data_IF_969072600591
#
_entry.id   IF_969072600591
#
_cell.length_a   1.000
_cell.length_b   1.000
_cell.length_c   1.000
_cell.angle_alpha   90.00
_cell.angle_beta   90.00
_cell.angle_gamma   90.00
#
_symmetry.space_group_name_H-M   'P 1'
#
loop_
_entity.id
_entity.type
_entity.pdbx_description
1 polymer ?
#
# COMPACT_ATOMS: atom_id res chain seq x y z
N UNK A 1 -34.41 71.52 -12.05
CA UNK A 1 -33.41 71.05 -12.25
C UNK A 1 -32.90 70.55 -11.43
N UNK A 2 -32.40 69.23 -11.18
CA UNK A 2 -31.38 68.43 -10.70
C UNK A 2 -31.57 67.06 -10.61
N UNK A 3 -31.01 66.60 -11.87
CA UNK A 3 -31.18 65.23 -12.08
C UNK A 3 -30.25 64.17 -11.51
N UNK A 4 -31.30 63.47 -10.14
CA UNK A 4 -30.08 62.42 -9.77
C UNK A 4 -30.09 61.22 -10.60
N UNK A 5 -28.55 60.86 -10.09
CA UNK A 5 -28.05 59.68 -10.91
C UNK A 5 -28.67 58.33 -10.62
N UNK A 6 -29.23 57.40 -11.82
CA UNK A 6 -29.73 56.30 -10.89
C UNK A 6 -28.73 54.94 -11.03
N UNK A 7 -27.93 55.06 -10.42
CA UNK A 7 -26.76 54.17 -10.37
C UNK A 7 -26.43 53.58 -8.83
N UNK A 8 -27.06 52.77 -8.34
CA UNK A 8 -26.04 52.09 -6.83
C UNK A 8 -24.69 51.77 -6.73
N UNK A 9 -24.26 52.59 -6.12
CA UNK A 9 -22.60 52.45 -6.04
C UNK A 9 -22.22 50.68 -5.38
N UNK A 10 -21.02 49.91 -5.88
CA UNK A 10 -21.12 49.33 -5.85
C UNK A 10 -20.49 49.40 -4.70
N UNK A 11 -20.72 47.66 -3.53
CA UNK A 11 -19.62 47.57 -2.30
C UNK A 11 -18.17 47.88 -2.61
N UNK A 12 -17.20 48.66 -2.07
CA UNK A 12 -16.10 48.58 -1.90
C UNK A 12 -15.38 47.70 -1.93
N UNK A 13 -14.43 46.92 -3.12
CA UNK A 13 -13.76 45.72 -2.85
C UNK A 13 -13.29 45.46 -1.70
N UNK A 14 -12.76 44.58 -0.24
CA UNK A 14 -12.08 44.81 0.63
C UNK A 14 -11.01 44.90 -0.01
N UNK A 15 -10.28 45.59 1.02
CA UNK A 15 -8.85 45.76 1.11
C UNK A 15 -7.34 45.07 1.08
N UNK A 16 -6.77 44.58 0.14
CA UNK A 16 -6.07 43.55 -0.09
C UNK A 16 -5.37 43.02 1.10
N UNK A 17 -5.20 44.08 2.31
CA UNK A 17 -4.58 43.31 3.53
C UNK A 17 -5.33 42.50 4.25
N UNK A 18 -6.61 42.52 3.93
CA UNK A 18 -7.60 41.27 5.16
C UNK A 18 -7.26 40.14 4.61
N UNK A 19 -6.87 39.56 2.84
CA UNK A 19 -6.67 38.44 2.68
C UNK A 19 -6.04 37.83 3.36
N UNK A 20 -5.31 36.91 3.95
CA UNK A 20 -4.17 36.07 4.32
C UNK A 20 -3.37 36.14 5.29
N UNK A 21 -3.68 36.61 6.73
CA UNK A 21 -2.92 35.84 7.73
C UNK A 21 -3.69 34.29 7.88
N UNK A 22 -2.56 33.82 6.84
CA UNK A 22 -2.37 32.38 7.64
C UNK A 22 -1.30 32.56 8.70
N UNK A 23 -2.49 31.91 9.82
CA UNK A 23 -1.86 32.40 11.59
C UNK A 23 -0.25 31.22 10.97
N UNK A 24 0.66 31.77 11.65
CA UNK A 24 1.86 31.51 11.48
C UNK A 24 1.93 29.76 11.48
N UNK A 25 1.74 28.99 12.69
CA UNK A 25 1.18 27.80 12.33
C UNK A 25 0.79 27.11 11.46
N UNK A 26 -0.18 27.43 10.85
CA UNK A 26 -0.66 27.06 9.50
C UNK A 26 0.57 26.54 8.35
N UNK A 27 1.73 27.13 8.34
CA UNK A 27 2.91 26.80 7.50
C UNK A 27 3.18 25.70 7.60
N UNK A 28 3.02 24.96 6.04
CA UNK A 28 3.85 23.53 6.34
C UNK A 28 4.82 23.40 6.83
N UNK A 29 6.27 24.25 7.01
CA UNK A 29 7.43 24.24 7.54
C UNK A 29 6.95 23.93 8.97
N UNK A 30 5.98 24.62 9.68
CA UNK A 30 6.06 23.90 11.22
C UNK A 30 5.51 23.63 11.15
N UNK A 31 4.49 22.69 10.84
CA UNK A 31 3.77 21.62 10.62
C UNK A 31 5.09 20.51 10.81
N UNK A 32 5.70 20.43 9.62
CA UNK A 32 6.76 19.86 9.59
C UNK A 32 7.37 19.58 10.70
N UNK A 33 8.12 20.21 11.02
CA UNK A 33 9.44 20.67 12.22
C UNK A 33 8.84 20.35 13.57
N UNK A 34 7.55 20.71 13.75
CA UNK A 34 6.55 20.28 15.03
C UNK A 34 6.68 18.54 14.62
N UNK A 35 6.05 18.11 13.84
CA UNK A 35 6.17 16.67 13.93
C UNK A 35 7.41 15.99 13.79
N UNK A 36 8.34 16.16 13.17
CA UNK A 36 10.17 15.94 13.32
C UNK A 36 10.22 16.31 15.00
N UNK A 37 10.42 17.53 15.10
CA UNK A 37 10.26 17.60 16.96
C UNK A 37 10.02 16.60 17.95
N UNK A 38 8.47 16.21 17.50
CA UNK A 38 7.71 15.47 18.15
C UNK A 38 8.52 13.96 18.34
N UNK A 39 8.69 13.31 16.98
CA UNK A 39 9.19 11.85 16.92
C UNK A 39 10.59 11.79 17.19
N UNK A 40 11.31 13.22 17.15
CA UNK A 40 12.73 13.11 17.72
C UNK A 40 12.82 13.01 19.37
N UNK A 41 12.07 13.63 19.93
CA UNK A 41 11.68 14.10 21.62
C UNK A 41 11.29 12.82 21.70
N UNK A 42 10.02 11.56 21.07
CA UNK A 42 9.90 10.62 21.47
C UNK A 42 10.62 9.65 20.93
N UNK A 43 11.46 9.52 20.16
CA UNK A 43 12.75 8.48 20.07
C UNK A 43 13.99 8.78 21.10
N UNK A 44 14.21 10.19 21.19
CA UNK A 44 14.87 9.95 22.34
C UNK A 44 14.83 9.28 23.74
N UNK A 45 13.84 9.90 23.94
CA UNK A 45 12.60 9.18 25.29
C UNK A 45 12.59 7.94 25.29
N UNK A 46 12.40 7.41 24.30
CA UNK A 46 12.14 5.76 24.04
C UNK A 46 13.23 4.80 24.51
N UNK A 47 14.36 5.55 23.65
CA UNK A 47 15.82 4.95 23.96
C UNK A 47 16.33 5.12 25.22
N UNK A 48 16.23 6.04 26.18
CA UNK A 48 16.37 6.59 26.99
C UNK A 48 16.06 5.07 28.06
N UNK A 49 14.32 5.36 27.98
CA UNK A 49 13.69 4.07 28.62
C UNK A 49 14.22 2.70 28.65
N UNK A 50 14.37 2.66 27.30
CA UNK A 50 14.47 1.11 27.01
C UNK A 50 16.41 0.79 27.64
N UNK A 51 17.14 1.83 27.22
CA UNK A 51 18.34 1.91 27.70
C UNK A 51 18.33 1.82 29.41
N UNK A 52 17.67 2.24 30.20
CA UNK A 52 17.41 2.23 31.53
C UNK A 52 17.48 1.29 31.94
N UNK A 53 15.82 0.36 31.22
CA UNK A 53 15.52 -1.04 31.93
C UNK A 53 16.58 -2.45 31.24
N UNK A 54 17.72 -2.13 30.31
CA UNK A 54 17.99 -3.33 29.81
C UNK A 54 19.77 -3.21 29.99
N UNK A 55 20.05 -1.86 30.81
CA UNK A 55 21.40 -1.29 30.76
C UNK A 55 22.33 -0.98 29.11
N UNK A 56 23.15 -0.55 29.24
CA UNK A 56 23.38 -0.17 27.98
C UNK A 56 24.33 -1.43 27.51
N UNK A 57 24.72 -2.81 27.50
CA UNK A 57 25.11 -4.08 26.77
C UNK A 57 23.94 -4.26 26.12
N UNK A 58 22.86 -4.50 27.22
CA UNK A 58 21.31 -5.02 26.72
C UNK A 58 20.78 -4.64 25.32
N UNK A 59 20.57 -3.00 25.99
CA UNK A 59 20.06 -2.10 24.50
C UNK A 59 21.16 -2.39 23.40
N UNK A 60 22.36 -2.50 23.18
CA UNK A 60 23.45 -2.09 21.93
C UNK A 60 23.36 -3.77 21.30
N UNK A 61 23.12 -5.05 22.57
CA UNK A 61 22.92 -6.29 21.58
C UNK A 61 21.12 -6.08 20.88
N UNK A 62 20.17 -6.30 21.59
CA UNK A 62 18.79 -5.59 21.58
C UNK A 62 18.64 -4.77 20.33
N UNK A 63 19.13 -3.41 19.67
CA UNK A 63 19.26 -3.06 18.85
C UNK A 63 20.00 -3.50 17.46
N UNK A 64 21.46 -4.38 17.89
CA UNK A 64 22.08 -4.76 16.61
C UNK A 64 21.07 -6.24 16.37
N UNK A 65 20.14 -6.92 16.55
CA UNK A 65 19.71 -8.16 16.64
C UNK A 65 18.35 -7.56 15.92
N UNK A 66 17.56 -6.66 16.54
CA UNK A 66 15.97 -6.18 16.46
C UNK A 66 16.09 -5.42 14.78
N UNK A 67 17.07 -4.92 14.48
CA UNK A 67 17.92 -4.00 13.01
C UNK A 67 17.70 -5.27 11.75
N UNK A 68 18.15 -6.73 12.22
CA UNK A 68 18.00 -7.58 11.37
C UNK A 68 16.29 -7.68 10.52
N UNK A 69 15.25 -8.24 10.98
CA UNK A 69 14.12 -8.23 10.40
C UNK A 69 13.75 -7.10 9.17
N UNK A 70 14.04 -5.52 9.94
CA UNK A 70 13.55 -4.31 9.20
C UNK A 70 13.85 -4.25 7.96
N UNK A 71 15.26 -4.08 7.05
CA UNK A 71 15.03 -4.25 6.00
C UNK A 71 14.74 -5.27 5.25
N UNK A 72 14.18 -6.18 5.43
CA UNK A 72 13.72 -7.72 5.20
C UNK A 72 11.81 -7.00 5.19
N UNK A 73 11.61 -6.71 5.73
CA UNK A 73 10.03 -5.90 5.59
C UNK A 73 9.98 -4.79 5.28
N UNK A 74 10.27 -4.09 5.53
CA UNK A 74 10.50 -2.86 4.63
C UNK A 74 10.62 -3.63 2.99
N UNK A 75 11.31 -4.18 2.67
CA UNK A 75 11.79 -4.64 1.41
C UNK A 75 10.51 -5.48 0.74
N UNK A 76 10.03 -5.97 1.53
CA UNK A 76 9.17 -6.83 1.23
C UNK A 76 7.51 -5.94 1.34
N UNK A 77 7.42 -4.58 2.30
CA UNK A 77 6.15 -3.82 1.71
C UNK A 77 6.47 -3.07 0.71
N UNK A 78 7.75 -2.07 0.45
CA UNK A 78 8.04 -1.79 -0.86
C UNK A 78 7.86 -2.67 -2.10
N UNK A 79 8.14 -4.12 -2.12
CA UNK A 79 7.77 -5.04 -3.22
C UNK A 79 6.69 -4.81 -3.71
N UNK A 80 5.84 -4.85 -2.22
CA UNK A 80 3.56 -4.96 -2.75
C UNK A 80 3.43 -3.36 -3.87
N UNK A 81 4.58 -2.37 -2.63
CA UNK A 81 3.87 -0.52 -3.76
C UNK A 81 4.69 -1.01 -5.13
N UNK A 82 4.97 -1.33 -5.58
CA UNK A 82 5.85 -1.13 -7.00
C UNK A 82 5.23 -0.89 -8.20
N UNK A 83 3.88 -1.30 -8.32
CA UNK A 83 3.02 -0.96 -9.15
C UNK A 83 3.17 1.03 -9.48
N UNK A 84 2.16 1.14 -7.83
CA UNK A 84 1.85 2.63 -8.23
C UNK A 84 2.98 3.00 -6.84
N UNK A 85 4.52 3.25 -7.02
CA UNK A 85 5.32 3.66 -5.63
C UNK A 85 4.15 5.08 -4.81
N UNK A 86 3.98 4.80 -3.55
CA UNK A 86 4.14 5.92 -2.83
C UNK A 86 4.87 6.66 -2.44
N UNK A 87 5.05 7.72 -2.46
CA UNK A 87 5.96 9.10 -1.71
C UNK A 87 6.63 8.43 -0.76
N UNK A 88 7.96 8.70 -0.34
CA UNK A 88 9.10 7.88 0.31
C UNK A 88 8.99 8.58 1.54
N UNK A 89 8.60 10.02 1.86
CA UNK A 89 8.04 10.72 2.59
C UNK A 89 7.26 10.48 4.01
N UNK A 90 6.18 9.04 3.05
CA UNK A 90 5.40 8.51 4.43
C UNK A 90 5.51 7.17 4.74
N UNK A 91 6.79 6.80 3.69
CA UNK A 91 6.88 5.11 4.71
C UNK A 91 7.88 6.09 5.59
N UNK A 92 8.47 7.03 5.70
CA UNK A 92 9.64 7.28 6.28
C UNK A 92 8.79 8.15 7.85
N UNK A 93 7.57 8.54 7.71
CA UNK A 93 6.53 8.97 8.95
C UNK A 93 6.19 7.91 9.32
N UNK A 94 5.51 6.60 8.39
CA UNK A 94 5.11 5.64 9.27
C UNK A 94 6.08 4.87 9.89
N UNK A 95 7.35 4.36 9.48
CA UNK A 95 8.13 3.70 10.37
C UNK A 95 8.55 4.58 11.45
N UNK A 96 8.92 5.95 11.54
CA UNK A 96 9.55 6.97 12.48
C UNK A 96 8.38 6.30 13.27
N UNK A 97 6.79 7.08 13.31
CA UNK A 97 5.65 6.78 13.72
C UNK A 97 5.56 5.58 14.96
N UNK A 98 5.64 4.52 13.94
CA UNK A 98 5.45 3.21 14.97
C UNK A 98 7.00 3.11 16.00
N UNK A 99 8.27 3.66 15.26
CA UNK A 99 8.85 3.25 16.18
C UNK A 99 9.32 4.09 17.41
N UNK A 100 8.92 5.02 17.21
CA UNK A 100 9.08 6.14 18.44
C UNK A 100 7.58 6.56 19.34
N UNK A 101 6.71 7.39 18.38
CA UNK A 101 5.61 7.74 18.83
C UNK A 101 4.78 6.73 19.59
N UNK A 102 4.35 5.35 18.64
CA UNK A 102 3.65 4.20 18.85
C UNK A 102 4.20 3.64 20.30
N UNK A 103 5.69 3.13 20.01
CA UNK A 103 6.21 2.16 21.34
C UNK A 103 6.36 3.22 22.23
N UNK A 104 6.33 4.72 22.36
CA UNK A 104 6.09 5.40 23.29
C UNK A 104 4.88 5.27 23.97
N UNK A 105 3.75 5.94 23.64
CA UNK A 105 2.51 5.30 24.05
C UNK A 105 2.28 4.11 24.26
N UNK A 106 2.55 3.01 23.72
CA UNK A 106 2.44 1.72 24.70
C UNK A 106 2.88 1.31 25.80
N UNK A 107 4.32 1.95 25.77
CA UNK A 107 5.37 1.63 26.87
C UNK A 107 4.27 2.41 28.30
N UNK A 108 3.93 3.79 27.71
CA UNK A 108 3.88 4.49 29.03
C UNK A 108 2.38 4.19 29.50
N UNK A 109 1.57 3.50 28.14
CA UNK A 109 0.45 3.46 28.58
C UNK A 109 -0.02 1.72 29.42
N UNK A 110 0.96 0.84 29.04
CA UNK A 110 0.82 -0.08 29.58
C UNK A 110 1.29 -0.07 31.18
N UNK A 111 2.38 0.43 31.13
CA UNK A 111 3.29 0.78 32.50
C UNK A 111 1.94 1.50 33.44
N UNK A 112 1.48 2.18 32.71
CA UNK A 112 0.30 2.67 33.96
C UNK A 112 -0.65 1.32 34.60
N UNK A 113 -1.59 1.09 33.47
CA UNK A 113 -2.32 -0.12 33.10
C UNK A 113 -1.91 -0.95 34.13
N UNK A 114 -0.66 -1.89 34.16
CA UNK A 114 -0.62 -2.91 34.92
C UNK A 114 -0.79 -2.12 36.10
N UNK A 115 -0.31 -0.60 36.55
CA UNK A 115 0.07 -0.54 37.76
C UNK A 115 -1.63 0.25 38.89
N UNK A 116 -2.19 0.30 37.70
CA UNK A 116 -3.85 0.67 37.64
C UNK A 116 -4.69 -0.54 38.41
N UNK A 117 -4.42 -1.51 37.49
CA UNK A 117 -4.86 -2.93 37.62
C UNK A 117 -4.72 -3.54 38.82
N UNK A 118 -3.05 -3.57 39.46
CA UNK A 118 -2.58 -4.20 40.72
C UNK A 118 -3.35 -3.33 41.52
N UNK A 119 -3.48 -1.89 41.58
CA UNK A 119 -3.80 -1.45 42.71
C UNK A 119 -5.31 -1.55 43.08
N UNK A 120 -5.91 -1.69 41.70
CA UNK A 120 -7.54 -2.17 41.86
C UNK A 120 -8.03 -3.58 41.92
N UNK A 121 -7.51 -4.56 41.93
CA UNK A 121 -8.13 -5.88 41.87
C UNK A 121 -7.54 -6.54 43.02
N UNK A 122 -6.23 -6.51 43.75
CA UNK A 122 -5.45 -6.68 44.77
C UNK A 122 -4.85 -8.24 44.73
N UNK A 123 -4.84 -8.29 43.27
CA UNK A 123 -4.14 -9.91 42.41
C UNK A 123 -4.06 -9.28 41.09
N UNK A 124 -2.22 -9.19 41.90
CA UNK A 124 -1.05 -9.07 40.38
C UNK A 124 -1.49 -9.55 39.28
N UNK A 125 -1.29 -11.35 39.94
CA UNK A 125 -1.12 -12.26 38.47
C UNK A 125 -2.48 -12.02 37.56
N UNK A 126 -3.43 -11.67 38.07
CA UNK A 126 -4.52 -11.39 37.23
C UNK A 126 -4.47 -10.59 36.48
N UNK A 127 -3.96 -9.42 37.04
CA UNK A 127 -3.86 -8.17 36.22
C UNK A 127 -2.45 -7.62 34.92
N UNK A 128 -1.65 -8.66 35.64
CA UNK A 128 -0.35 -8.91 34.25
C UNK A 128 -1.02 -9.54 33.24
N UNK A 129 -1.64 -10.91 33.34
CA UNK A 129 -2.24 -11.21 32.18
C UNK A 129 -3.90 -10.30 31.30
N UNK A 130 -4.62 -9.96 31.98
CA UNK A 130 -5.31 -9.42 31.58
C UNK A 130 -4.67 -7.72 30.65
N UNK A 131 -3.55 -7.23 31.47
CA UNK A 131 -2.65 -6.21 30.74
C UNK A 131 -2.65 -6.86 29.56
N UNK A 132 -1.75 -7.58 29.48
CA UNK A 132 -0.94 -8.15 28.50
C UNK A 132 -1.62 -8.91 27.22
N UNK A 133 -3.00 -9.37 27.53
CA UNK A 133 -3.99 -9.64 26.46
C UNK A 133 -4.37 -9.23 25.81
N UNK A 134 -4.94 -8.30 26.99
CA UNK A 134 -6.41 -7.03 26.38
C UNK A 134 -5.62 -5.30 26.17
N UNK A 135 -5.42 -5.17 27.20
CA UNK A 135 -4.87 -3.81 27.20
C UNK A 135 -4.17 -3.11 26.42
N UNK A 136 -2.61 -4.18 26.01
CA UNK A 136 -1.79 -4.05 25.52
C UNK A 136 -1.81 -4.33 24.03
N UNK A 137 -2.78 -5.16 23.78
CA UNK A 137 -3.36 -5.01 21.98
C UNK A 137 -4.13 -3.68 21.52
N UNK A 138 -4.88 -3.18 22.60
CA UNK A 138 -6.08 -2.21 22.65
C UNK A 138 -4.99 -1.10 21.74
N UNK A 139 -4.39 -0.63 23.41
CA UNK A 139 -3.34 0.27 22.95
C UNK A 139 -2.09 0.54 21.69
N UNK A 140 -1.52 -0.63 21.67
CA UNK A 140 -0.46 -0.56 20.64
C UNK A 140 -1.13 -0.84 19.10
N UNK A 141 -2.46 -0.96 18.90
CA UNK A 141 -2.62 -1.48 17.09
C UNK A 141 -3.41 0.00 17.59
N UNK A 142 -3.84 1.09 18.12
CA UNK A 142 -4.90 2.14 18.12
C UNK A 142 -3.76 3.07 18.15
N UNK A 143 -2.20 3.20 19.00
CA UNK A 143 -1.19 3.99 18.57
C UNK A 143 -0.59 3.59 17.15
N UNK A 144 -0.61 2.74 16.53
CA UNK A 144 0.08 2.59 15.04
C UNK A 144 -1.26 2.63 13.86
N UNK A 145 -2.43 2.45 14.39
CA UNK A 145 -3.36 3.51 13.68
C UNK A 145 -3.34 4.70 13.26
N UNK A 146 -3.50 5.18 14.76
CA UNK A 146 -3.21 7.13 14.29
C UNK A 146 -2.15 7.40 13.14
N UNK A 147 -1.03 6.23 12.81
CA UNK A 147 0.04 6.50 11.52
C UNK A 147 -0.60 6.50 10.50
N UNK A 148 -1.37 5.63 10.18
CA UNK A 148 -2.73 5.30 9.17
C UNK A 148 -3.39 6.23 8.48
N UNK A 149 -4.23 6.57 10.03
CA UNK A 149 -5.13 7.70 9.97
C UNK A 149 -4.48 9.13 9.44
N UNK A 150 -3.69 9.71 9.94
CA UNK A 150 -2.92 10.52 9.38
C UNK A 150 -2.39 10.63 8.46
N UNK A 151 -2.15 9.61 7.80
CA UNK A 151 -2.14 9.66 6.11
C UNK A 151 -2.80 9.80 5.30
N UNK A 152 -4.13 9.02 5.75
CA UNK A 152 -5.34 8.89 5.21
C UNK A 152 -6.08 10.28 4.93
N UNK A 153 -5.92 10.76 6.45
CA UNK A 153 -6.54 12.48 6.46
C UNK A 153 -5.48 13.53 5.80
N UNK A 154 -4.38 13.92 5.78
CA UNK A 154 -3.70 14.04 5.27
C UNK A 154 -2.79 14.57 3.87
N UNK A 155 -2.65 12.92 3.45
CA UNK A 155 -2.16 12.65 2.59
C UNK A 155 -3.32 11.69 1.28
N UNK A 156 -4.53 12.23 1.80
CA UNK A 156 -5.36 11.37 0.65
C UNK A 156 -5.00 11.12 -0.92
N UNK A 157 -4.50 12.11 -1.47
CA UNK A 157 -4.16 11.90 -2.87
C UNK A 157 -3.12 10.52 -2.68
N UNK A 158 -2.16 9.96 -1.70
CA UNK A 158 -1.30 9.53 -1.80
C UNK A 158 -1.82 8.13 -1.21
N UNK A 159 -3.01 7.98 -1.15
CA UNK A 159 -3.76 7.15 -0.17
C UNK A 159 -4.79 6.86 -1.42
N UNK A 160 -4.92 5.59 -1.95
CA UNK A 160 -5.55 5.41 -3.02
C UNK A 160 -6.68 4.17 -2.71
N UNK A 161 -5.88 3.08 -2.62
CA UNK A 161 -6.26 1.77 -2.36
C UNK A 161 -6.06 1.00 -1.09
N UNK A 162 -6.50 -0.52 -1.43
CA UNK A 162 -5.83 -1.41 -0.23
C UNK A 162 -3.94 -1.57 -0.18
N UNK A 163 -3.57 -1.56 -1.30
CA UNK A 163 -1.94 -1.78 -1.33
C UNK A 163 -1.33 -0.67 -0.62
N UNK A 164 -1.90 0.59 -0.79
CA UNK A 164 -1.40 1.40 0.51
C UNK A 164 -1.58 1.37 1.78
N UNK A 165 -3.23 0.96 1.93
CA UNK A 165 -3.16 0.88 3.24
C UNK A 165 -2.29 -0.16 3.92
N UNK A 166 -2.32 -1.29 3.13
CA UNK A 166 -1.16 -2.27 3.61
C UNK A 166 0.20 -2.13 3.71
N UNK A 167 0.79 -1.22 2.92
CA UNK A 167 2.23 -0.64 2.86
C UNK A 167 2.53 0.12 4.04
N UNK A 168 0.95 1.08 4.37
CA UNK A 168 1.51 2.55 5.29
C UNK A 168 1.43 1.49 6.83
N UNK A 169 0.46 0.66 6.99
CA UNK A 169 0.30 -0.03 7.99
C UNK A 169 1.22 -0.88 8.78
N UNK A 170 1.94 -1.64 7.58
CA UNK A 170 2.57 -2.36 7.63
C UNK A 170 4.45 -2.16 7.84
N UNK A 171 4.54 -0.80 7.14
CA UNK A 171 5.92 -0.19 7.79
C UNK A 171 5.68 0.73 9.37
N UNK A 172 4.10 1.32 9.57
CA UNK A 172 4.17 1.53 11.29
C UNK A 172 4.65 -0.05 12.12
N UNK A 173 3.84 -0.70 12.19
CA UNK A 173 3.88 -1.84 12.10
C UNK A 173 5.21 -2.60 12.86
N UNK A 174 5.85 -2.39 11.73
CA UNK A 174 7.52 -3.10 11.60
C UNK A 174 8.20 -1.72 12.03
N UNK A 175 8.14 -0.48 12.43
CA UNK A 175 8.77 0.32 13.09
C UNK A 175 8.48 0.16 14.73
N UNK A 176 7.24 0.47 14.82
CA UNK A 176 6.89 -0.46 16.16
C UNK A 176 7.42 -1.90 16.49
N UNK A 177 7.58 -2.56 15.88
CA UNK A 177 7.76 -3.89 16.72
C UNK A 177 9.94 -4.20 16.42
N UNK A 178 10.45 -3.18 15.64
CA UNK A 178 11.77 -2.98 15.44
C UNK A 178 12.14 -2.48 17.81
N UNK A 179 11.51 -1.53 17.56
CA UNK A 179 11.92 -0.29 19.23
C UNK A 179 11.22 -1.39 20.35
N UNK A 180 10.09 -2.70 20.11
CA UNK A 180 9.92 -3.75 20.93
C UNK A 180 10.50 -4.55 21.08
N UNK A 181 11.17 -5.13 19.92
CA UNK A 181 12.36 -6.03 19.53
C UNK A 181 14.10 -5.70 20.61
N UNK A 182 14.22 -4.31 20.27
CA UNK A 182 15.37 -3.84 20.89
C UNK A 182 15.00 -4.50 22.98
N UNK A 183 13.81 -4.03 23.00
CA UNK A 183 13.29 -4.12 24.73
C UNK A 183 13.36 -5.69 24.92
N UNK A 184 12.64 -6.04 24.37
CA UNK A 184 12.76 -7.86 24.71
C UNK A 184 14.27 -8.54 24.59
N UNK A 185 14.80 -8.26 23.62
CA UNK A 185 16.22 -8.72 23.14
C UNK A 185 17.16 -7.93 24.02
N UNK A 186 17.16 -6.74 24.26
CA UNK A 186 17.85 -6.34 25.29
C UNK A 186 17.66 -7.19 26.57
N UNK A 187 16.31 -7.63 27.44
CA UNK A 187 16.34 -8.35 28.31
C UNK A 187 16.36 -9.41 28.62
N UNK A 188 16.42 -10.54 27.77
CA UNK A 188 16.39 -11.72 27.51
C UNK A 188 17.78 -11.56 27.41
N UNK A 189 19.09 -10.76 27.09
CA UNK A 189 20.49 -10.66 27.41
C UNK A 189 20.83 -10.18 28.53
N UNK A 190 20.49 -9.15 29.17
CA UNK A 190 20.20 -9.26 30.99
C UNK A 190 20.21 -10.46 31.46
N UNK A 191 19.21 -11.10 31.21
CA UNK A 191 18.33 -11.85 31.72
C UNK A 191 19.66 -13.14 31.86
N UNK A 192 20.29 -13.69 30.25
CA UNK A 192 21.41 -14.58 30.66
C UNK A 192 22.83 -14.53 30.94
N UNK A 193 23.28 -13.09 31.63
CA UNK A 193 24.08 -12.42 31.89
C UNK A 193 24.22 -12.61 33.52
N UNK A 194 22.87 -12.94 33.70
CA UNK A 194 22.46 -13.36 35.21
C UNK A 194 22.34 -14.65 35.72
N UNK A 195 21.97 -15.07 34.59
CA UNK A 195 21.68 -17.12 34.70
C UNK A 195 23.08 -17.47 34.33
N UNK A 196 24.36 -16.75 33.76
CA UNK A 196 25.42 -17.58 32.97
C UNK A 196 25.36 -18.47 31.94
N UNK A 197 23.50 -18.27 31.44
CA UNK A 197 23.50 -19.30 30.35
C UNK A 197 24.25 -18.75 28.73
N UNK A 198 24.52 -19.35 28.00
CA UNK A 198 24.87 -19.07 26.95
C UNK A 198 24.60 -20.39 25.56
N UNK A 199 24.95 -20.02 24.56
CA UNK A 199 24.26 -20.77 23.28
C UNK A 199 22.99 -20.57 22.83
N UNK A 200 22.76 -22.20 22.42
CA UNK A 200 20.98 -22.40 22.15
C UNK A 200 20.11 -22.66 23.24
N UNK A 201 20.52 -22.85 25.02
CA UNK A 201 20.23 -22.64 25.99
C UNK A 201 19.16 -21.08 26.06
N UNK A 202 19.80 -20.12 25.63
CA UNK A 202 20.23 -18.82 26.17
C UNK A 202 18.94 -18.22 25.59
N UNK A 203 17.92 -17.79 26.69
CA UNK A 203 16.80 -16.61 26.76
C UNK A 203 16.83 -15.83 25.17
N UNK A 204 17.73 -15.16 24.96
CA UNK A 204 18.18 -14.51 24.22
C UNK A 204 18.22 -15.05 22.76
N UNK A 205 18.80 -16.72 22.57
CA UNK A 205 18.41 -17.17 21.44
C UNK A 205 17.10 -17.73 21.11
N UNK A 206 16.59 -18.21 22.32
CA UNK A 206 14.87 -18.50 22.20
C UNK A 206 14.19 -17.23 21.84
N UNK A 207 14.62 -16.24 22.75
CA UNK A 207 13.74 -15.07 21.80
C UNK A 207 13.71 -14.07 20.68
N UNK A 208 15.17 -14.18 20.28
CA UNK A 208 15.41 -14.21 19.22
C UNK A 208 14.34 -14.69 18.09
N UNK A 209 14.61 -16.19 18.30
CA UNK A 209 14.09 -17.51 17.22
C UNK A 209 12.70 -17.21 17.10
N UNK A 210 11.99 -17.18 18.05
CA UNK A 210 10.68 -16.47 17.98
C UNK A 210 10.35 -15.81 17.71
N UNK A 211 10.99 -14.03 17.94
CA UNK A 211 10.91 -12.77 17.43
C UNK A 211 10.58 -12.66 16.05
N UNK A 212 11.99 -12.76 15.76
CA UNK A 212 12.91 -12.43 14.57
C UNK A 212 12.72 -13.69 13.76
N UNK A 213 12.66 -14.80 13.73
CA UNK A 213 12.87 -16.21 12.98
C UNK A 213 11.32 -16.40 12.74
N UNK A 214 10.71 -16.97 13.59
CA UNK A 214 9.06 -17.25 13.49
C UNK A 214 8.19 -16.51 13.61
N UNK A 215 7.98 -15.13 14.19
CA UNK A 215 6.82 -14.49 13.94
C UNK A 215 7.54 -12.36 13.61
N UNK A 216 8.66 -12.66 12.53
CA UNK A 216 8.74 -11.35 12.22
C UNK A 216 7.91 -10.76 11.45
N UNK A 217 6.18 -11.31 10.84
CA UNK A 217 5.46 -10.66 10.47
C UNK A 217 4.23 -10.20 11.86
N UNK A 218 4.32 -10.53 12.99
CA UNK A 218 3.24 -10.80 14.09
C UNK A 218 2.65 -9.25 13.34
N UNK A 219 3.40 -8.37 14.01
CA UNK A 219 2.85 -7.11 14.36
C UNK A 219 2.32 -6.45 12.74
N UNK A 220 2.86 -6.53 11.68
CA UNK A 220 2.63 -5.98 10.29
C UNK A 220 1.06 -6.99 10.00
N UNK A 221 1.02 -8.25 10.45
CA UNK A 221 -0.29 -9.08 9.84
C UNK A 221 -1.79 -8.07 10.84
N UNK A 222 -1.39 -7.91 12.17
CA UNK A 222 -2.12 -7.46 13.18
C UNK A 222 -2.58 -5.97 12.51
N UNK A 223 -2.13 -5.14 12.33
CA UNK A 223 -2.14 -3.70 11.69
C UNK A 223 -2.32 -3.54 10.03
N UNK A 224 -1.72 -4.39 9.60
CA UNK A 224 -2.49 -4.51 8.12
C UNK A 224 -3.26 -4.65 8.27
N UNK A 225 -4.77 -5.76 9.18
CA UNK A 225 -6.68 -5.13 9.03
C UNK A 225 -6.93 -3.82 8.73
N UNK A 226 -6.17 -2.88 10.07
CA UNK A 226 -6.43 -1.60 9.75
C UNK A 226 -6.21 -1.09 8.68
N UNK A 227 -5.01 -1.44 7.88
CA UNK A 227 -4.59 -0.97 6.80
C UNK A 227 -5.75 -0.95 6.01
N UNK A 228 -6.01 -2.74 5.54
CA UNK A 228 -7.21 -2.79 4.71
C UNK A 228 -8.22 -1.88 4.95
N UNK A 229 -8.85 -2.06 5.82
CA UNK A 229 -9.85 -1.02 6.03
C UNK A 229 -9.98 0.45 5.86
N UNK A 230 -8.84 1.02 6.15
CA UNK A 230 -8.37 2.20 6.02
C UNK A 230 -8.36 2.54 4.07
N UNK A 231 -7.68 1.31 3.15
CA UNK A 231 -7.68 1.26 1.77
C UNK A 231 -9.20 1.08 1.39
N UNK A 232 -9.71 0.25 2.02
CA UNK A 232 -11.04 -0.03 1.24
C UNK A 232 -11.94 1.41 1.74
N UNK A 233 -12.02 2.13 3.20
CA UNK A 233 -12.67 3.31 2.79
C UNK A 233 -12.04 4.28 1.45
N UNK A 234 -10.59 4.57 1.13
CA UNK A 234 -10.27 5.00 0.47
C UNK A 234 -10.98 4.64 -1.10
N UNK A 235 -11.11 3.70 -1.07
CA UNK A 235 -11.97 2.63 -2.53
C UNK A 235 -13.83 3.05 -2.46
N UNK A 236 -14.46 3.50 -1.32
CA UNK A 236 -15.43 4.33 -1.08
C UNK A 236 -16.13 5.60 -1.63
N UNK A 237 -16.85 5.80 -2.31
CA UNK A 237 -17.73 7.10 -2.76
C UNK A 237 -17.39 8.24 -1.46
N UNK A 238 -17.64 9.66 -1.83
CA UNK A 238 -17.96 10.40 -0.89
C UNK A 238 -18.84 10.38 0.32
N UNK A 239 -19.72 9.75 -0.64
CA UNK A 239 -21.80 10.16 0.01
C UNK A 239 -21.63 8.68 0.91
N UNK A 240 -20.51 7.68 0.90
CA UNK A 240 -20.74 6.55 1.85
C UNK A 240 -19.98 6.57 3.37
N UNK A 241 -20.14 7.75 3.85
CA UNK A 241 -19.70 8.14 5.32
C UNK A 241 -19.80 7.60 6.03
N UNK A 242 -20.35 6.36 6.10
CA UNK A 242 -21.24 5.33 7.14
C UNK A 242 -20.00 4.02 7.04
N UNK A 243 -19.50 3.54 5.64
CA UNK A 243 -18.29 2.84 5.49
C UNK A 243 -17.40 3.23 5.55
N UNK A 244 -17.03 4.98 5.28
CA UNK A 244 -15.68 5.74 5.51
C UNK A 244 -15.48 5.26 6.75
N UNK A 245 -15.76 5.39 7.64
CA UNK A 245 -16.20 5.33 9.65
C UNK A 245 -15.84 3.76 10.09
N UNK A 246 -16.58 2.67 9.33
CA UNK A 246 -17.10 1.50 10.35
C UNK A 246 -15.48 0.87 10.09
N UNK A 247 -15.26 0.45 8.32
CA UNK A 247 -14.46 -0.30 7.89
C UNK A 247 -13.12 -0.09 8.39
N UNK A 248 -12.85 1.03 8.43
CA UNK A 248 -11.21 1.48 9.40
C UNK A 248 -11.86 0.88 10.79
N UNK A 249 -12.98 1.15 11.16
CA UNK A 249 -12.96 0.31 12.96
C UNK A 249 -12.77 -0.87 12.89
N UNK A 250 -13.94 -1.93 11.89
CA UNK A 250 -13.69 -2.64 11.76
C UNK A 250 -12.26 -3.80 11.86
N UNK A 251 -11.76 -3.09 10.70
CA UNK A 251 -9.79 -3.15 10.47
C UNK A 251 -9.45 -3.15 12.06
N UNK A 252 -9.45 -2.28 12.56
CA UNK A 252 -8.69 -2.23 13.95
C UNK A 252 -8.86 -2.83 14.92
N UNK A 253 -10.37 -3.25 14.98
CA UNK A 253 -11.00 -4.09 16.03
C UNK A 253 -10.26 -5.75 15.93
N UNK A 254 -10.21 -5.97 14.77
CA UNK A 254 -9.43 -7.36 13.72
C UNK A 254 -8.46 -7.13 14.25
N UNK A 255 -7.62 -6.29 14.18
CA UNK A 255 -6.34 -6.34 14.44
C UNK A 255 -5.90 -6.60 16.25
N UNK A 256 -6.67 -5.97 17.01
CA UNK A 256 -6.98 -5.72 18.35
C UNK A 256 -7.00 -6.91 18.70
N UNK A 257 -7.73 -7.60 18.39
CA UNK A 257 -8.58 -9.37 18.40
C UNK A 257 -7.32 -9.94 18.42
N UNK A 258 -6.75 -10.32 16.87
CA UNK A 258 -5.85 -11.38 16.61
C UNK A 258 -4.67 -10.85 17.26
N UNK A 259 -3.99 -9.96 18.23
CA UNK A 259 -3.19 -9.45 18.62
C UNK A 259 -3.36 -10.18 19.74
N UNK A 260 -4.75 -9.55 20.77
CA UNK A 260 -5.04 -10.41 21.91
C UNK A 260 -4.87 -11.76 21.55
N UNK A 261 -5.12 -12.25 20.80
CA UNK A 261 -5.32 -13.89 20.55
C UNK A 261 -3.24 -15.07 20.75
N UNK A 262 -2.91 -13.65 19.67
CA UNK A 262 -1.31 -14.04 19.85
C UNK A 262 -0.77 -13.60 21.08
N UNK A 263 -1.25 -12.37 22.41
CA UNK A 263 -0.27 -12.37 23.44
C UNK A 263 -1.06 -13.94 24.34
N UNK A 264 -2.76 -13.89 24.16
CA UNK A 264 -3.08 -14.95 24.92
C UNK A 264 -2.67 -16.16 24.72
N UNK A 265 -2.01 -16.57 23.51
CA UNK A 265 -1.31 -18.05 22.56
C UNK A 265 -0.65 -18.59 24.33
N UNK A 266 0.17 -17.27 25.05
CA UNK A 266 1.08 -17.87 26.22
C UNK A 266 0.49 -17.96 27.19
N UNK A 267 -0.92 -18.22 27.82
CA UNK A 267 -1.29 -18.81 28.55
C UNK A 267 -2.35 -20.20 28.18
N UNK A 268 -2.34 -20.42 27.11
CA UNK A 268 -3.26 -21.84 26.73
C UNK A 268 -2.39 -22.82 26.83
N UNK A 269 -1.47 -22.98 28.03
CA UNK A 269 -0.87 -23.80 28.25
C UNK A 269 0.55 -24.01 27.20
N UNK A 270 1.05 -25.44 27.61
CA UNK A 270 2.42 -25.64 26.93
C UNK A 270 2.35 -25.51 25.23
N UNK A 271 1.35 -25.79 24.68
CA UNK A 271 0.75 -26.18 22.90
C UNK A 271 0.08 -24.86 22.70
N UNK A 272 -0.11 -23.89 23.42
CA UNK A 272 -0.48 -22.32 23.17
C UNK A 272 -0.56 -21.73 21.96
N UNK A 273 0.83 -21.44 22.48
CA UNK A 273 1.90 -20.69 21.24
C UNK A 273 2.08 -21.50 19.92
N UNK A 274 2.27 -22.82 19.91
CA UNK A 274 2.11 -23.62 18.77
C UNK A 274 0.98 -23.54 18.24
N UNK A 275 0.02 -23.44 18.57
CA UNK A 275 -1.56 -24.00 17.83
C UNK A 275 -1.71 -22.67 17.32
N UNK A 276 -1.88 -21.65 18.11
CA UNK A 276 -1.77 -20.26 17.25
C UNK A 276 -1.66 -19.62 16.53
N UNK A 277 -0.51 -19.91 16.47
CA UNK A 277 0.36 -19.78 15.36
C UNK A 277 0.31 -20.57 14.28
N UNK A 278 0.30 -22.16 14.35
CA UNK A 278 -0.46 -22.86 12.99
C UNK A 278 -1.93 -22.85 12.61
N UNK A 279 -2.69 -22.40 13.41
CA UNK A 279 -3.82 -22.75 12.72
C UNK A 279 -4.87 -20.99 13.06
N UNK A 280 -3.93 -20.33 13.57
CA UNK A 280 -4.75 -18.64 12.98
C UNK A 280 -3.49 -17.95 12.15
N UNK A 281 -1.62 -18.05 12.94
CA UNK A 281 -1.29 -17.21 12.11
C UNK A 281 -0.88 -17.02 10.51
N UNK A 282 -0.54 -18.56 10.83
CA UNK A 282 0.01 -18.93 9.46
C UNK A 282 -0.94 -19.17 8.00
N UNK A 283 -2.38 -19.13 8.57
CA UNK A 283 -3.43 -19.20 7.56
C UNK A 283 -3.60 -17.61 7.23
N UNK A 284 -3.86 -16.80 8.15
CA UNK A 284 -4.06 -15.51 7.97
C UNK A 284 -2.88 -15.12 7.33
N UNK A 285 -1.70 -14.92 7.86
CA UNK A 285 0.05 -14.75 6.61
C UNK A 285 -0.80 -15.33 5.07
N UNK A 286 -1.13 -16.37 5.18
CA UNK A 286 -1.16 -17.02 3.75
C UNK A 286 -2.51 -16.05 3.03
N UNK A 287 -3.25 -15.92 3.95
CA UNK A 287 -4.62 -15.12 2.98
C UNK A 287 -4.38 -13.53 2.64
N UNK A 288 -4.06 -12.99 4.07
CA UNK A 288 -3.15 -11.43 3.81
C UNK A 288 -1.97 -11.17 2.41
N UNK A 289 -1.13 -12.53 2.09
CA UNK A 289 -0.16 -12.73 1.49
C UNK A 289 -0.94 -12.77 -0.16
N UNK A 290 -1.87 -13.58 -0.15
CA UNK A 290 -2.69 -13.80 -1.17
C UNK A 290 -3.52 -12.73 -1.88
N UNK A 291 -4.39 -11.95 -0.69
CA UNK A 291 -5.18 -10.80 -1.10
C UNK A 291 -4.12 -9.95 -1.56
N UNK A 292 -2.64 -9.53 -0.61
CA UNK A 292 -2.16 -8.58 -1.10
C UNK A 292 -1.64 -8.72 -2.82
N UNK A 293 -1.43 -10.01 -2.92
CA UNK A 293 -0.51 -10.30 -4.25
C UNK A 293 -1.43 -10.08 -5.44
N UNK A 294 -3.03 -10.90 -5.20
CA UNK A 294 -3.97 -10.51 -5.71
C UNK A 294 -4.66 -9.12 -6.47
N UNK A 295 -4.65 -8.14 -5.10
CA UNK A 295 -4.78 -6.76 -5.51
C UNK A 295 -4.03 -5.96 -6.47
N UNK A 296 -2.65 -6.39 -5.85
CA UNK A 296 -1.55 -5.64 -6.95
C UNK A 296 -1.72 -6.15 -8.41
N UNK A 297 -2.34 -7.69 -8.88
CA UNK A 297 -2.46 -8.33 -10.30
C UNK A 297 -3.54 -7.31 -10.52
N UNK A 298 -4.82 -7.62 -10.01
CA UNK A 298 -5.63 -6.83 -10.60
C UNK A 298 -5.24 -4.79 -10.61
N UNK A 299 -4.35 -4.22 -9.68
CA UNK A 299 -4.30 -3.22 -10.46
C UNK A 299 -3.43 -2.91 -11.60
N UNK A 300 -2.48 -4.28 -11.93
CA UNK A 300 -1.85 -4.27 -12.99
C UNK A 300 -2.44 -4.42 -14.45
N UNK A 301 -3.57 -5.44 -14.03
CA UNK A 301 -4.78 -5.80 -15.13
C UNK A 301 -5.62 -4.37 -15.50
N UNK A 302 -5.74 -3.68 -14.49
CA UNK A 302 -6.75 -2.62 -15.01
C UNK A 302 -5.92 -1.64 -15.60
N UNK A 303 -4.68 -1.37 -15.31
CA UNK A 303 -3.37 -0.59 -16.10
C UNK A 303 -3.60 -1.09 -17.79
N UNK A 304 -3.57 -2.32 -18.37
CA UNK A 304 -3.59 -2.71 -19.44
C UNK A 304 -5.13 -2.86 -19.76
N UNK A 305 -6.32 -2.28 -19.25
CA UNK A 305 -7.64 -2.81 -19.59
C UNK A 305 -8.13 -1.17 -20.18
N UNK A 306 -7.18 -0.09 -18.91
CA UNK A 306 -7.64 1.40 -19.14
C UNK A 306 -6.50 2.17 -19.97
N UNK A 307 -5.42 1.54 -20.60
CA UNK A 307 -4.05 2.75 -21.14
C UNK A 307 -4.90 2.31 -22.92
N UNK A 308 -5.39 1.04 -23.03
CA UNK A 308 -5.90 1.02 -25.14
C UNK A 308 -6.37 2.36 -24.94
N UNK A 309 -7.25 3.31 -24.73
CA UNK A 309 -8.02 3.95 -24.73
C UNK A 309 -7.22 5.30 -25.10
N UNK A 310 -5.91 5.22 -24.65
CA UNK A 310 -4.72 6.56 -25.37
C UNK A 310 -4.26 5.75 -26.25
N UNK A 311 -3.85 4.60 -26.41
CA UNK A 311 -3.17 4.09 -27.87
C UNK A 311 -3.93 4.65 -29.13
N UNK A 312 -5.47 4.55 -28.90
CA UNK A 312 -6.27 4.62 -29.94
C UNK A 312 -6.50 5.90 -30.23
N UNK A 313 -6.14 6.81 -28.84
CA UNK A 313 -6.09 8.35 -29.67
C UNK A 313 -4.85 8.76 -29.70
N UNK A 314 -3.75 7.98 -29.96
CA UNK A 314 -2.32 8.43 -30.37
C UNK A 314 -1.42 8.72 -29.73
N UNK A 315 -1.89 9.02 -28.27
CA UNK A 315 -0.81 9.49 -27.13
C UNK A 315 0.02 8.05 -26.25
N UNK A 316 -0.25 7.08 -26.90
CA UNK A 316 0.52 5.71 -26.80
C UNK A 316 0.60 4.81 -28.05
N UNK A 317 1.86 3.99 -27.86
CA UNK A 317 2.11 3.12 -28.99
C UNK A 317 1.07 1.53 -28.46
N UNK A 318 0.89 0.78 -29.67
CA UNK A 318 0.03 -0.52 -29.43
C UNK A 318 0.75 -1.23 -27.88
N UNK A 319 2.20 -1.46 -28.30
CA UNK A 319 2.84 -2.40 -27.30
C UNK A 319 2.84 -1.96 -25.84
N UNK A 320 2.29 -0.36 -25.61
CA UNK A 320 2.98 0.17 -24.75
C UNK A 320 1.85 -0.37 -23.27
N UNK A 321 0.90 -0.45 -23.73
CA UNK A 321 -0.38 -0.89 -22.41
C UNK A 321 -0.08 -2.24 -22.11
N UNK A 322 0.36 -3.14 -23.00
CA UNK A 322 0.72 -4.60 -22.17
C UNK A 322 2.06 -4.34 -21.37
N UNK A 323 3.06 -3.53 -21.95
CA UNK A 323 4.48 -3.70 -21.14
C UNK A 323 4.24 -2.93 -19.80
N UNK A 324 3.25 -1.90 -19.78
CA UNK A 324 3.11 -1.28 -19.09
C UNK A 324 2.06 -2.09 -17.97
N UNK A 325 1.47 -2.94 -18.21
CA UNK A 325 0.53 -4.24 -17.37
C UNK A 325 1.61 -4.58 -16.52
N UNK A 326 2.51 -5.06 -17.05
CA UNK A 326 4.09 -6.60 -16.66
C UNK A 326 5.37 -5.78 -15.83
N UNK A 327 5.33 -6.42 -14.61
CA UNK A 327 6.34 -5.91 -13.84
C UNK A 327 7.21 -6.77 -14.36
N UNK A 328 7.42 -7.80 -15.10
CA UNK A 328 8.69 -7.94 -15.80
C UNK A 328 9.04 -7.28 -17.25
N UNK A 329 7.93 -6.51 -18.03
CA UNK A 329 8.34 -5.83 -18.66
C UNK A 329 8.83 -4.32 -18.67
N UNK A 330 8.10 -3.83 -17.52
CA UNK A 330 8.65 -2.49 -16.92
C UNK A 330 10.28 -2.68 -16.57
N UNK A 331 10.80 -4.24 -15.61
CA UNK A 331 12.25 -3.94 -15.38
C UNK A 331 13.04 -3.69 -17.12
N UNK A 332 12.26 -4.88 -17.57
CA UNK A 332 13.32 -4.98 -18.99
C UNK A 332 13.24 -3.73 -19.74
N UNK A 333 12.17 -3.53 -19.82
CA UNK A 333 12.39 -1.60 -20.43
C UNK A 333 13.29 -0.73 -19.92
N UNK A 334 13.51 -0.86 -18.68
CA UNK A 334 14.54 0.18 -17.71
C UNK A 334 15.65 -0.61 -17.91
N UNK A 335 15.83 -1.86 -17.77
CA UNK A 335 17.22 -2.75 -18.40
C UNK A 335 17.78 -2.27 -19.15
N UNK A 336 16.83 -2.40 -20.66
CA UNK A 336 16.96 -1.98 -21.89
C UNK A 336 17.59 -0.90 -22.25
N UNK A 337 16.89 0.43 -21.39
CA UNK A 337 17.30 1.91 -21.58
C UNK A 337 18.37 1.96 -21.10
N UNK A 338 18.75 1.50 -19.55
CA UNK A 338 19.45 2.01 -19.05
C UNK A 338 21.33 1.14 -20.08
N UNK A 339 21.19 0.46 -20.30
CA UNK A 339 21.88 -0.42 -21.80
C UNK A 339 22.05 -0.02 -22.70
N UNK A 340 21.40 0.62 -23.68
CA UNK A 340 21.38 1.54 -24.69
C UNK A 340 21.57 3.02 -24.62
N UNK A 341 21.59 3.50 -23.53
CA UNK A 341 21.29 4.90 -23.81
C UNK A 341 21.06 5.50 -22.15
N UNK A 342 22.15 4.39 -20.61
CA UNK A 342 22.42 4.76 -19.85
C UNK A 342 21.53 5.09 -18.56
N UNK A 343 21.96 5.43 -17.28
CA UNK A 343 21.29 5.72 -16.25
C UNK A 343 19.96 6.43 -16.30
N UNK A 344 20.67 7.83 -16.52
CA UNK A 344 19.61 8.87 -16.93
C UNK A 344 18.16 8.55 -17.95
N UNK A 345 18.43 7.65 -18.86
CA UNK A 345 17.21 6.85 -19.43
C UNK A 345 16.63 6.00 -19.20
N UNK A 346 16.87 5.03 -18.20
CA UNK A 346 16.21 4.21 -17.62
C UNK A 346 15.49 4.74 -16.02
N UNK A 347 16.11 6.30 -15.79
CA UNK A 347 15.16 7.15 -14.81
C UNK A 347 14.06 7.64 -15.95
N UNK A 348 14.08 8.29 -16.72
CA UNK A 348 13.75 8.67 -17.87
C UNK A 348 12.06 7.60 -17.90
N UNK A 349 12.30 6.17 -18.16
CA UNK A 349 11.58 5.36 -18.55
C UNK A 349 11.04 4.90 -17.28
N UNK A 350 11.39 5.20 -15.84
CA UNK A 350 11.10 4.78 -14.71
C UNK A 350 9.66 5.68 -14.23
N UNK A 351 10.07 6.81 -14.74
CA UNK A 351 9.09 8.17 -14.41
C UNK A 351 7.85 7.96 -15.94
N UNK A 352 7.97 7.73 -16.91
CA UNK A 352 7.21 7.36 -17.53
C UNK A 352 6.35 6.11 -17.44
N UNK A 353 6.67 5.10 -16.72
CA UNK A 353 6.27 4.24 -16.28
C UNK A 353 5.17 4.56 -14.70
N UNK A 354 5.47 5.76 -14.34
CA UNK A 354 4.73 6.07 -13.30
C UNK A 354 3.43 6.72 -13.31
N UNK A 355 3.75 7.80 -14.73
CA UNK A 355 2.90 8.80 -15.25
C UNK A 355 1.67 8.18 -15.74
N UNK A 356 2.44 6.97 -16.44
CA UNK A 356 1.39 6.07 -17.39
C UNK A 356 0.61 5.29 -16.04
N UNK A 357 1.06 4.87 -14.70
CA UNK A 357 0.23 4.10 -14.17
C UNK A 357 -0.79 5.63 -13.43
N UNK A 358 0.02 6.89 -12.77
CA UNK A 358 -0.97 7.37 -12.37
C UNK A 358 -2.10 7.89 -13.40
N UNK A 359 -2.30 8.06 -14.70
CA UNK A 359 -3.35 8.64 -16.01
C UNK A 359 -3.99 7.00 -15.62
N UNK A 360 -3.74 5.67 -15.69
CA UNK A 360 -4.40 5.03 -15.71
C UNK A 360 -5.47 5.05 -14.46
N UNK A 361 -4.39 4.92 -13.31
CA UNK A 361 -5.53 4.99 -12.16
C UNK A 361 -6.36 6.48 -12.01
N UNK A 362 -6.35 7.61 -12.46
CA UNK A 362 -7.16 8.91 -13.15
C UNK A 362 -8.14 8.66 -13.82
N UNK A 363 -8.22 7.57 -14.82
CA UNK A 363 -9.03 7.15 -15.70
C UNK A 363 -9.98 6.18 -15.19
N UNK A 364 -9.95 5.27 -14.42
CA UNK A 364 -10.51 4.32 -13.86
C UNK A 364 -11.37 4.85 -12.84
N UNK A 365 -10.53 5.68 -11.94
CA UNK A 365 -11.87 6.79 -11.11
C UNK A 365 -12.69 7.68 -11.90
N UNK A 366 -12.45 7.90 -12.58
CA UNK A 366 -12.83 9.09 -13.57
C UNK A 366 -14.28 8.10 -14.28
N UNK A 367 -14.03 6.42 -15.23
CA UNK A 367 -15.09 5.52 -15.42
C UNK A 367 -15.91 5.62 -14.15
N UNK A 368 -15.58 5.07 -12.83
CA UNK A 368 -16.80 5.16 -12.19
C UNK A 368 -17.30 6.43 -11.16
N UNK A 369 -17.18 7.31 -12.15
CA UNK A 369 -18.13 8.46 -11.30
C UNK A 369 -17.32 8.68 -10.25
N UNK A 370 -15.74 8.89 -9.77
CA UNK A 370 -15.03 9.23 -8.60
C UNK A 370 -13.94 10.48 -9.14
N UNK A 371 -13.72 10.94 -10.09
CA UNK A 371 -12.88 12.15 -10.30
C UNK A 371 -13.09 13.03 -9.77
N UNK A 372 -11.89 14.05 -9.70
CA UNK A 372 -12.44 15.56 -9.01
C UNK A 372 -12.86 16.59 -9.79
N UNK A 373 -13.35 17.37 -9.40
CA UNK A 373 -13.19 18.39 -10.97
C UNK A 373 -11.81 19.45 -11.28
N UNK A 374 -11.07 18.60 -11.21
CA UNK A 374 -9.46 18.78 -11.64
C UNK A 374 -9.19 17.62 -12.65
N UNK A 375 -10.10 16.70 -12.87
CA UNK A 375 -9.66 15.50 -13.92
C UNK A 375 -9.54 15.50 -14.84
N UNK A 376 -9.45 16.52 -15.91
CA UNK A 376 -9.50 17.09 -17.25
C UNK A 376 -8.15 17.88 -17.68
N UNK A 377 -7.71 18.57 -16.27
CA UNK A 377 -6.59 18.79 -16.11
C UNK A 377 -5.47 18.40 -15.47
N UNK A 378 -5.69 17.59 -14.86
CA UNK A 378 -4.85 16.62 -14.26
C UNK A 378 -4.33 15.34 -15.50
N UNK A 379 -5.26 15.05 -16.19
CA UNK A 379 -5.17 14.31 -17.03
C UNK A 379 -4.53 14.68 -18.46
N UNK A 380 -4.86 15.94 -18.67
CA UNK A 380 -3.51 16.76 -20.12
C UNK A 380 -2.41 16.89 -19.40
N UNK A 381 -2.00 17.10 -17.81
CA UNK A 381 -0.67 17.09 -17.08
C UNK A 381 -0.29 15.70 -17.34
N UNK A 382 -0.71 14.74 -17.14
CA UNK A 382 0.06 13.57 -17.21
C UNK A 382 0.41 13.02 -18.73
N UNK A 383 -0.69 13.45 -19.53
CA UNK A 383 -0.13 13.23 -20.66
C UNK A 383 0.59 13.68 -21.43
N UNK A 384 0.62 15.16 -20.94
CA UNK A 384 1.82 15.63 -21.49
C UNK A 384 3.29 15.30 -20.61
N UNK A 385 3.09 15.07 -19.65
CA UNK A 385 4.12 14.24 -18.94
C UNK A 385 5.24 13.34 -19.42
N UNK A 386 4.34 12.20 -20.41
CA UNK A 386 4.20 11.13 -20.94
C UNK A 386 5.13 12.10 -22.38
N UNK A 387 4.26 12.56 -22.44
CA UNK A 387 5.11 12.90 -24.46
C UNK A 387 6.13 13.79 -24.52
N UNK A 388 6.48 14.37 -23.13
CA UNK A 388 8.07 14.79 -22.88
C UNK A 388 9.36 13.66 -22.81
N UNK A 389 8.92 12.43 -22.25
CA UNK A 389 9.57 11.49 -21.95
C UNK A 389 9.44 10.20 -22.78
N UNK A 390 8.63 9.85 -24.27
CA UNK A 390 8.21 9.24 -25.08
C UNK A 390 9.36 8.92 -25.83
N UNK A 391 10.70 9.22 -25.92
CA UNK A 391 11.43 9.54 -26.66
C UNK A 391 12.14 7.65 -26.19
N UNK A 392 13.04 8.12 -25.11
CA UNK A 392 13.67 6.57 -24.54
C UNK A 392 12.70 5.61 -24.18
N UNK A 393 11.58 5.44 -23.63
CA UNK A 393 10.42 5.19 -23.27
C UNK A 393 9.60 4.39 -24.40
N UNK A 394 9.52 4.75 -25.35
CA UNK A 394 8.80 4.12 -26.81
C UNK A 394 9.46 2.76 -26.74
N UNK A 395 10.59 2.92 -27.06
CA UNK A 395 11.22 2.08 -28.07
C UNK A 395 12.06 0.86 -26.86
N UNK A 396 12.04 1.27 -25.80
CA UNK A 396 11.99 0.51 -24.53
C UNK A 396 11.01 -0.41 -23.81
N UNK A 397 9.92 0.13 -24.01
CA UNK A 397 8.42 -0.33 -24.03
C UNK A 397 8.32 -1.55 -24.94
N UNK A 398 8.08 -1.19 -26.47
CA UNK A 398 8.47 -1.92 -27.30
C UNK A 398 9.14 -2.93 -27.12
N UNK A 399 10.52 -3.38 -27.34
CA UNK A 399 11.30 -4.09 -27.10
C UNK A 399 10.57 -5.44 -25.67
N UNK A 400 10.13 -4.86 -24.33
CA UNK A 400 9.61 -5.11 -23.22
C UNK A 400 8.75 -5.95 -23.92
N UNK A 401 7.49 -5.55 -24.33
CA UNK A 401 6.49 -6.00 -25.31
C UNK A 401 6.83 -6.74 -25.85
N UNK A 402 7.76 -6.98 -26.78
CA UNK A 402 8.17 -8.18 -27.42
C UNK A 402 8.57 -9.54 -26.82
N UNK A 403 9.41 -9.05 -26.05
CA UNK A 403 10.50 -9.91 -24.94
C UNK A 403 9.58 -10.44 -24.01
N UNK A 404 8.16 -10.31 -23.72
CA UNK A 404 7.95 -10.85 -22.63
C UNK A 404 6.04 -11.15 -23.08
N UNK A 405 5.76 -11.00 -25.02
CA UNK A 405 4.62 -11.76 -25.02
C UNK A 405 4.84 -13.23 -25.22
N UNK A 406 3.70 -13.49 -24.92
CA UNK A 406 3.51 -14.74 -24.32
C UNK A 406 4.18 -15.66 -26.27
N UNK A 407 4.57 -16.92 -26.23
CA UNK A 407 4.66 -17.16 -27.41
C UNK A 407 4.11 -18.21 -27.66
N UNK A 408 3.10 -17.38 -29.05
CA UNK A 408 2.20 -17.98 -29.94
C UNK A 408 2.57 -19.39 -30.00
N UNK A 409 2.21 -20.31 -29.80
CA UNK A 409 2.16 -21.91 -30.44
C UNK A 409 2.21 -21.43 -32.36
N UNK A 410 2.91 -22.06 -33.31
CA UNK A 410 2.76 -21.88 -34.41
C UNK A 410 1.41 -22.11 -34.95
N UNK A 411 0.24 -21.84 -35.47
CA UNK A 411 -0.44 -22.03 -35.63
C UNK A 411 -0.89 -23.19 -36.87
N UNK A 412 -1.04 -24.32 -36.68
CA UNK A 412 -0.90 -25.40 -37.54
C UNK A 412 -1.70 -24.88 -39.30
N UNK A 413 -0.50 -24.53 -40.11
CA UNK A 413 -1.59 -23.94 -41.40
C UNK A 413 -2.59 -24.41 -41.39
N UNK A 414 -3.70 -24.09 -42.12
CA UNK A 414 -4.90 -24.54 -42.29
C UNK A 414 -4.46 -25.39 -43.60
N UNK A 415 -4.94 -26.59 -43.02
CA UNK A 415 -4.20 -27.34 -44.15
C UNK A 415 -5.65 -27.15 -45.50
N UNK A 416 -4.90 -26.80 -46.26
CA UNK A 416 -5.61 -26.31 -48.28
C UNK A 416 -5.90 -27.84 -48.24
N UNK A 417 -6.93 -28.63 -47.71
CA UNK A 417 -7.73 -29.86 -47.82
C UNK A 417 -7.64 -29.85 -49.91
N UNK A 418 -6.74 -30.59 -49.74
CA UNK A 418 -6.31 -31.09 -51.03
C UNK A 418 -7.57 -32.08 -51.83
N UNK A 419 -7.93 -31.35 -53.23
CA UNK A 419 -8.94 -32.60 -54.05
C UNK A 419 -8.34 -33.66 -54.19
N UNK A 420 -9.15 -34.54 -53.92
CA UNK A 420 -8.41 -36.05 -54.06
C UNK A 420 -8.22 -36.39 -55.82
N UNK A 421 -6.91 -37.10 -56.46
CA UNK A 421 -6.87 -37.17 -57.67
C UNK A 421 -8.06 -38.95 -57.62
N UNK A 422 -8.86 -38.83 -58.73
CA UNK A 422 -9.19 -39.65 -59.60
C UNK A 422 -10.69 -39.62 -60.08
N UNK A 423 -10.99 -39.44 -61.10
CA UNK A 423 -12.26 -39.21 -61.71
C UNK A 423 -12.28 -39.00 -63.47
N UNK A 424 -12.58 -40.02 -64.23
CA UNK A 424 -12.44 -39.48 -65.48
C UNK A 424 -13.88 -38.86 -66.31
N UNK A 425 -13.44 -37.80 -67.14
CA UNK A 425 -14.58 -37.22 -67.08
C UNK A 425 -16.08 -37.50 -68.09
N UNK A 426 -17.53 -37.41 -67.62
CA UNK A 426 -18.41 -37.17 -68.71
C UNK A 426 -19.09 -36.42 -69.04
N UNK A 427 -19.70 -35.51 -69.63
CA UNK A 427 -20.72 -34.93 -69.77
C UNK A 427 -21.47 -34.09 -68.96
N UNK A 428 -22.14 -33.08 -69.11
CA UNK A 428 -23.50 -32.37 -69.08
C UNK A 428 -23.83 -30.89 -68.74
N UNK A 429 -24.25 -29.75 -69.16
CA UNK A 429 -24.38 -28.60 -68.97
C UNK A 429 -26.31 -28.92 -69.02
N UNK A 430 -27.10 -27.98 -68.66
CA UNK A 430 -26.93 -26.97 -68.55
C UNK A 430 -28.08 -26.03 -67.18
N UNK A 431 -28.08 -24.67 -66.78
CA UNK A 431 -28.21 -23.78 -65.50
C UNK A 431 -29.46 -23.13 -64.83
N UNK A 432 -28.87 -22.60 -63.92
CA UNK A 432 -30.49 -21.60 -63.11
C UNK A 432 -31.62 -22.52 -62.36
N UNK A 433 -32.04 -21.57 -61.08
CA UNK A 433 -31.94 -20.03 -61.07
C UNK A 433 -31.55 -19.93 -59.69
N UNK A 434 -31.21 -19.20 -58.92
CA UNK A 434 -31.59 -18.74 -57.46
C UNK A 434 -33.34 -18.33 -57.20
N UNK A 435 -33.31 -18.15 -55.79
CA UNK A 435 -34.02 -17.24 -55.47
C UNK A 435 -33.90 -16.01 -54.05
N UNK A 436 -34.04 -15.25 -54.10
CA UNK A 436 -33.62 -14.04 -53.05
C UNK A 436 -34.02 -13.74 -51.93
N UNK A 437 -33.93 -13.47 -50.88
CA UNK A 437 -34.72 -12.42 -50.20
C UNK A 437 -34.01 -12.28 -48.50
N UNK A 438 -34.48 -11.48 -47.67
CA UNK A 438 -34.49 -10.04 -47.73
C UNK A 438 -33.62 -9.28 -46.27
N UNK A 439 -33.61 -8.18 -46.88
CA UNK A 439 -32.92 -7.48 -45.15
C UNK A 439 -34.00 -6.85 -44.78
N UNK A 440 -33.74 -6.72 -42.41
CA UNK A 440 -34.77 -5.26 -42.24
C UNK A 440 -34.53 -4.31 -41.95
N UNK A 441 -35.48 -3.10 -42.43
CA UNK A 441 -35.34 -1.60 -42.23
C UNK A 441 -35.27 -1.42 -40.64
N UNK A 442 -34.59 0.03 -41.00
CA UNK A 442 -34.51 0.80 -39.60
C UNK A 442 -35.70 1.90 -39.48
N UNK A 443 -35.66 1.79 -38.36
CA UNK A 443 -37.10 2.80 -37.66
C UNK A 443 -36.27 4.00 -37.63
N UNK A 444 -36.96 5.15 -37.73
CA UNK A 444 -36.87 6.67 -37.62
C UNK A 444 -38.34 7.20 -37.09
N UNK A 445 -37.91 7.59 -35.45
CA UNK A 445 -39.06 8.25 -35.34
C UNK A 445 -38.83 9.93 -34.97
N UNK A 446 -39.63 10.52 -35.30
CA UNK A 446 -39.76 12.43 -35.50
C UNK A 446 -39.47 12.55 -36.81
N UNK A 447 -40.70 13.38 -37.23
CA UNK A 447 -41.32 14.76 -38.04
C UNK A 447 -42.29 14.31 -39.38
N UNK A 448 -43.21 15.10 -39.31
CA UNK A 448 -43.90 16.02 -38.21
C UNK A 448 -44.82 15.54 -37.29
#
# INVERSE_FOLDING_TARGET
MATGSPYPIPPEAPAPRELLRVRWWQRRAIRVAALVTLLALSGLVILALVREQTGTEGFLVGLGLATVPVPLLVAAFRWLDRVAPGPWRNLIFSFSWGACAAALVAIVANSFAIRWIATATADPSGADNIGATVVAPVVEESAKAAAVLLVFLFRRRDFTGIVDGVVIAGVTATGFAFTENILYLGNAFVTDQLSRESGLASVTAATFFVRVVMSPFAHPLFTVLTGIGFGIAALSAERQVVRRVLLPLTGLLLAMGMHALWNGSAVFGQFGFFTVYALVMLPAFGLLTWLAIWTRQRELRMIRDVLPVYAAAGWLTPPEPFALGSMRARSLARDYAAYTWGKPAARTVAEYQMYATSLAFLRNRGRRGRAGADFVVRERELLEKLWERREPARPALAYAAQATAPVMPPMPPYGMYGAPPGTPGVYGWPPRPHPAHGYPTTYNPYRP
#
